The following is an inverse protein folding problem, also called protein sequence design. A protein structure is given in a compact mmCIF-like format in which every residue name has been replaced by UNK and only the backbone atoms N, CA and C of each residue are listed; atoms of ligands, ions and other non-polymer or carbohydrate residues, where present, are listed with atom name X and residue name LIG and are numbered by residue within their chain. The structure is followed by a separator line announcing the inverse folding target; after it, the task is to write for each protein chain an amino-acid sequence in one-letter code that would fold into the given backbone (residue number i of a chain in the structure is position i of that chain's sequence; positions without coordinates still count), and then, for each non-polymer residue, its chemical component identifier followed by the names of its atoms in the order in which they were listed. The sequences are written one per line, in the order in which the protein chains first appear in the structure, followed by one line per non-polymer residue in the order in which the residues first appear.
data_IF_990359096932
#
_entry.id   IF_990359096932
#
_cell.length_a   1.000
_cell.length_b   1.000
_cell.length_c   1.000
_cell.angle_alpha   90.00
_cell.angle_beta   90.00
_cell.angle_gamma   90.00
#
_symmetry.space_group_name_H-M   'P 1'
#
loop_
_entity.id
_entity.type
_entity.pdbx_description
1 polymer ?
#
# COMPACT_ATOMS: atom_id res chain seq x y z
N UNK A 1 -61.29 -17.55 -13.33
CA UNK A 1 -60.11 -18.47 -12.77
C UNK A 1 -59.53 -18.59 -13.58
N UNK A 2 -59.06 -19.07 -14.59
CA UNK A 2 -58.29 -19.79 -15.83
C UNK A 2 -57.61 -19.24 -16.78
N UNK A 3 -58.35 -17.65 -16.63
CA UNK A 3 -57.75 -16.63 -17.55
C UNK A 3 -56.87 -16.02 -16.70
N UNK A 4 -56.81 -15.96 -15.49
CA UNK A 4 -55.65 -15.10 -14.61
C UNK A 4 -54.42 -16.14 -14.50
N UNK A 5 -54.58 -17.88 -14.62
CA UNK A 5 -53.56 -18.27 -14.29
C UNK A 5 -53.39 -18.58 -15.76
N UNK A 6 -53.62 -18.28 -17.11
CA UNK A 6 -52.49 -18.53 -18.43
C UNK A 6 -52.33 -17.25 -18.30
N UNK A 7 -52.53 -15.69 -17.64
CA UNK A 7 -51.81 -14.55 -17.70
C UNK A 7 -50.42 -14.36 -16.54
N UNK A 8 -50.87 -14.89 -15.90
CA UNK A 8 -49.18 -15.86 -14.80
C UNK A 8 -48.21 -16.60 -15.85
N UNK A 9 -48.70 -17.69 -16.22
CA UNK A 9 -47.98 -18.52 -17.05
C UNK A 9 -47.04 -18.25 -18.23
N UNK A 10 -47.87 -16.68 -18.80
CA UNK A 10 -47.20 -15.76 -19.58
C UNK A 10 -46.59 -15.05 -19.59
N UNK A 11 -46.99 -14.16 -18.21
CA UNK A 11 -45.61 -13.48 -17.60
C UNK A 11 -44.09 -14.64 -17.49
N UNK A 12 -44.81 -15.60 -16.56
CA UNK A 12 -43.36 -16.71 -16.00
C UNK A 12 -42.78 -17.28 -17.54
N UNK A 13 -43.41 -16.97 -18.88
CA UNK A 13 -42.66 -17.26 -19.58
C UNK A 13 -42.04 -16.24 -20.78
N UNK A 14 -42.84 -14.75 -20.37
CA UNK A 14 -42.23 -13.93 -20.61
C UNK A 14 -41.06 -13.54 -20.15
N UNK A 15 -40.98 -13.39 -18.44
CA UNK A 15 -39.61 -13.92 -17.61
C UNK A 15 -38.66 -14.84 -17.55
N UNK A 16 -38.80 -15.71 -18.59
CA UNK A 16 -37.92 -16.93 -18.80
C UNK A 16 -37.25 -16.37 -19.83
N UNK A 17 -38.30 -15.78 -21.06
CA UNK A 17 -37.52 -15.21 -22.37
C UNK A 17 -36.65 -14.22 -22.38
N UNK A 18 -36.99 -13.02 -21.52
CA UNK A 18 -35.95 -12.15 -21.32
C UNK A 18 -34.68 -12.43 -20.37
N UNK A 19 -33.56 -13.57 -21.00
CA UNK A 19 -32.84 -14.54 -20.15
C UNK A 19 -31.61 -13.61 -19.53
N UNK A 20 -31.36 -14.07 -18.74
CA UNK A 20 -30.36 -13.45 -17.51
C UNK A 20 -29.39 -12.63 -18.52
N UNK A 21 -29.52 -11.13 -19.14
CA UNK A 21 -28.54 -10.26 -19.30
C UNK A 21 -27.72 -10.23 -18.68
N UNK A 22 -27.53 -10.54 -17.50
CA UNK A 22 -25.99 -10.52 -16.73
C UNK A 22 -25.17 -11.84 -17.81
N UNK A 23 -25.56 -13.33 -17.73
CA UNK A 23 -25.43 -14.04 -18.20
C UNK A 23 -25.21 -14.08 -19.49
N UNK A 24 -25.09 -13.38 -20.45
CA UNK A 24 -25.19 -12.84 -21.75
C UNK A 24 -23.54 -11.96 -22.10
N UNK A 25 -23.41 -11.53 -21.12
CA UNK A 25 -21.97 -10.55 -21.06
C UNK A 25 -20.64 -11.04 -21.52
N UNK A 26 -20.34 -10.41 -22.54
CA UNK A 26 -18.79 -11.50 -22.84
C UNK A 26 -17.86 -11.40 -21.67
N UNK A 27 -16.85 -12.02 -21.79
CA UNK A 27 -15.96 -12.46 -20.38
C UNK A 27 -15.43 -11.15 -20.34
N UNK A 28 -14.72 -10.48 -20.90
CA UNK A 28 -13.95 -9.47 -20.92
C UNK A 28 -14.88 -8.26 -20.10
N UNK A 29 -16.42 -8.30 -20.16
CA UNK A 29 -16.25 -6.95 -19.94
C UNK A 29 -17.31 -7.46 -18.24
N UNK A 30 -17.32 -8.95 -18.01
CA UNK A 30 -17.64 -9.35 -16.68
C UNK A 30 -16.18 -8.97 -16.00
N UNK A 31 -14.97 -9.27 -16.67
CA UNK A 31 -13.83 -9.47 -15.83
C UNK A 31 -13.68 -7.61 -15.47
N UNK A 32 -14.25 -6.85 -16.60
CA UNK A 32 -13.74 -4.94 -16.38
C UNK A 32 -15.01 -4.74 -15.28
N UNK A 33 -15.93 -5.17 -15.32
CA UNK A 33 -16.41 -4.93 -14.23
C UNK A 33 -15.81 -5.43 -12.67
N UNK A 34 -15.75 -6.53 -12.43
CA UNK A 34 -15.21 -7.67 -11.03
C UNK A 34 -13.83 -6.89 -10.81
N UNK A 35 -13.15 -6.22 -11.85
CA UNK A 35 -11.87 -5.30 -11.86
C UNK A 35 -11.91 -4.08 -10.49
N UNK A 36 -13.54 -3.53 -11.08
CA UNK A 36 -13.81 -2.05 -10.32
C UNK A 36 -14.54 -2.94 -8.88
N UNK A 37 -14.56 -3.96 -8.57
CA UNK A 37 -15.16 -4.46 -7.31
C UNK A 37 -14.42 -4.23 -6.22
N UNK A 38 -14.26 -4.20 -4.88
CA UNK A 38 -13.77 -4.52 -3.55
C UNK A 38 -14.15 -6.45 -3.35
N UNK A 39 -13.30 -6.80 -2.72
CA UNK A 39 -13.41 -8.26 -2.38
C UNK A 39 -15.10 -8.51 -1.92
N UNK A 40 -15.30 -7.67 -1.10
CA UNK A 40 -16.88 -8.48 -0.51
C UNK A 40 -18.03 -8.16 -1.50
N UNK A 41 -17.95 -7.31 -2.58
CA UNK A 41 -19.02 -6.86 -3.43
C UNK A 41 -18.45 -8.26 -4.33
N UNK A 42 -17.14 -8.47 -5.05
CA UNK A 42 -17.03 -9.56 -5.59
C UNK A 42 -17.24 -10.18 -5.12
N UNK A 43 -17.11 -10.83 -4.35
CA UNK A 43 -18.11 -12.07 -3.67
C UNK A 43 -19.47 -12.14 -3.69
N UNK A 44 -20.35 -10.83 -3.47
CA UNK A 44 -21.66 -10.72 -3.56
C UNK A 44 -22.21 -11.04 -5.03
N UNK A 45 -21.39 -10.83 -6.36
CA UNK A 45 -21.67 -11.28 -7.46
C UNK A 45 -21.94 -12.57 -7.89
N UNK A 46 -21.65 -13.58 -6.45
CA UNK A 46 -21.68 -15.15 -6.86
C UNK A 46 -23.64 -15.34 -6.83
N UNK A 47 -24.18 -14.56 -6.39
CA UNK A 47 -25.54 -14.23 -5.95
C UNK A 47 -26.55 -14.42 -7.42
N UNK A 48 -25.54 -13.71 -8.21
CA UNK A 48 -26.26 -12.81 -9.51
C UNK A 48 -26.56 -14.23 -10.70
N UNK A 49 -25.52 -14.80 -10.78
CA UNK A 49 -26.09 -16.22 -11.61
C UNK A 49 -25.02 -17.58 -11.56
N UNK A 50 -25.06 -18.29 -12.16
CA UNK A 50 -24.33 -20.08 -12.28
C UNK A 50 -22.76 -19.23 -12.44
N UNK A 51 -22.70 -18.23 -13.56
CA UNK A 51 -21.61 -18.28 -14.04
C UNK A 51 -20.88 -16.85 -12.85
N UNK A 52 -21.41 -16.03 -12.26
CA UNK A 52 -20.45 -15.51 -11.48
C UNK A 52 -19.97 -16.04 -10.00
N UNK A 53 -20.25 -17.19 -9.36
CA UNK A 53 -20.16 -17.91 -8.25
C UNK A 53 -18.87 -18.12 -8.07
N UNK A 54 -17.83 -18.33 -9.09
CA UNK A 54 -16.23 -18.61 -9.09
C UNK A 54 -15.60 -17.45 -9.97
N UNK A 55 -16.19 -16.46 -10.38
CA UNK A 55 -15.39 -15.32 -11.08
C UNK A 55 -14.52 -14.67 -9.98
N UNK A 56 -14.60 -14.70 -9.06
CA UNK A 56 -14.07 -13.84 -7.91
C UNK A 56 -12.44 -14.73 -7.14
N UNK A 57 -12.65 -15.82 -7.98
CA UNK A 57 -11.40 -16.57 -7.17
C UNK A 57 -10.40 -16.43 -8.32
N UNK A 58 -10.42 -15.96 -9.46
CA UNK A 58 -9.36 -15.55 -10.34
C UNK A 58 -9.25 -14.28 -10.69
N UNK A 59 -9.41 -12.77 -9.47
CA UNK A 59 -9.60 -11.74 -9.75
C UNK A 59 -7.30 -11.18 -9.60
N UNK A 60 -7.30 -10.65 -10.61
CA UNK A 60 -6.02 -10.20 -10.86
C UNK A 60 -5.45 -8.91 -9.87
N UNK A 61 -6.70 -8.26 -9.29
CA UNK A 61 -6.49 -7.30 -8.61
C UNK A 61 -7.48 -7.60 -7.32
N UNK A 62 -6.75 -7.37 -6.28
CA UNK A 62 -7.83 -7.53 -4.88
C UNK A 62 -7.52 -6.51 -3.94
N UNK A 63 -8.85 -5.93 -3.67
CA UNK A 63 -9.40 -4.89 -3.10
C UNK A 63 -9.66 -5.13 -1.42
N UNK A 64 -9.06 -5.21 -0.19
CA UNK A 64 -9.87 -5.58 0.82
C UNK A 64 -10.03 -3.84 1.52
N UNK A 65 -11.33 -3.24 1.53
CA UNK A 65 -11.54 -1.69 2.21
C UNK A 65 -12.22 -2.38 3.56
N UNK A 66 -11.58 -2.29 4.47
CA UNK A 66 -12.73 -2.27 5.86
C UNK A 66 -13.45 -3.11 6.29
N UNK A 67 -12.71 -4.62 6.10
CA UNK A 67 -13.58 -5.85 6.03
C UNK A 67 -13.40 -6.27 7.77
N UNK A 68 -13.97 -5.10 8.39
CA UNK A 68 -14.44 -5.21 10.05
C UNK A 68 -15.26 -5.91 10.12
N UNK A 69 -16.64 -6.83 9.68
CA UNK A 69 -17.26 -7.65 9.89
C UNK A 69 -16.53 -8.88 10.00
N UNK A 70 -15.39 -9.67 9.64
CA UNK A 70 -14.39 -10.58 9.81
C UNK A 70 -12.85 -10.62 9.63
N UNK A 71 -12.09 -10.60 10.48
CA UNK A 71 -10.62 -10.93 10.08
C UNK A 71 -10.78 -12.52 9.26
N UNK A 72 -11.72 -13.34 9.57
CA UNK A 72 -11.70 -14.58 9.01
C UNK A 72 -12.21 -14.40 7.35
N UNK A 73 -12.66 -13.17 7.08
CA UNK A 73 -12.85 -13.07 5.01
C UNK A 73 -11.64 -12.86 4.43
N UNK A 74 -10.72 -12.37 5.53
CA UNK A 74 -9.56 -12.08 4.31
C UNK A 74 -8.91 -13.25 4.13
N UNK A 75 -8.94 -14.17 5.11
CA UNK A 75 -8.35 -15.36 5.31
C UNK A 75 -8.89 -16.56 4.06
N UNK A 76 -10.07 -16.49 4.72
CA UNK A 76 -11.11 -17.43 4.19
C UNK A 76 -11.45 -16.80 2.04
N UNK A 77 -11.29 -15.29 2.01
CA UNK A 77 -11.17 -15.08 0.36
C UNK A 77 -9.68 -15.27 0.03
N UNK A 78 -9.21 -15.19 0.39
CA UNK A 78 -7.20 -15.49 0.16
C UNK A 78 -7.11 -17.41 -0.23
N UNK A 79 -7.60 -18.06 0.82
CA UNK A 79 -7.58 -19.63 0.94
C UNK A 79 -8.52 -20.23 -0.18
N UNK A 80 -9.36 -18.97 -0.24
CA UNK A 80 -10.46 -20.05 -1.20
C UNK A 80 -10.52 -19.59 -2.56
N UNK A 81 -9.29 -18.88 -2.94
CA UNK A 81 -8.80 -18.04 -4.35
C UNK A 81 -8.32 -19.46 -4.79
N UNK A 82 -8.40 -19.12 -6.50
CA UNK A 82 -7.53 -20.09 -7.18
C UNK A 82 -6.04 -19.50 -7.61
N UNK A 83 -5.20 -20.44 -6.33
CA UNK A 83 -3.53 -20.49 -6.47
C UNK A 83 -3.09 -20.13 -7.86
N UNK A 84 -3.56 -21.12 -8.76
CA UNK A 84 -2.88 -21.11 -10.10
C UNK A 84 -3.21 -19.39 -10.85
N UNK A 85 -4.01 -18.71 -10.37
CA UNK A 85 -4.03 -17.36 -10.99
C UNK A 85 -3.02 -16.20 -10.11
N UNK A 86 -2.86 -15.24 -11.55
CA UNK A 86 -1.56 -14.41 -11.01
C UNK A 86 -2.42 -12.91 -10.32
N UNK A 87 -2.00 -11.82 -9.22
CA UNK A 87 -2.52 -11.41 -8.92
C UNK A 87 -1.62 -9.95 -9.37
N UNK A 88 -1.92 -9.19 -9.90
CA UNK A 88 -0.87 -7.91 -10.34
C UNK A 88 -0.90 -7.04 -9.53
N UNK A 89 -2.16 -6.75 -8.30
CA UNK A 89 -2.33 -6.13 -7.35
C UNK A 89 -3.13 -5.96 -6.04
N UNK A 90 -2.58 -6.01 -5.10
CA UNK A 90 -3.43 -6.16 -3.74
C UNK A 90 -3.27 -4.85 -3.13
N UNK A 91 -4.29 -4.61 -2.60
CA UNK A 91 -5.29 -2.97 -1.83
C UNK A 91 -5.56 -3.55 -0.76
N UNK A 92 -4.67 -3.15 0.54
CA UNK A 92 -5.79 -3.62 1.87
C UNK A 92 -6.26 -2.09 2.38
N UNK A 93 -7.15 -2.05 2.85
CA UNK A 93 -7.25 -0.75 3.74
C UNK A 93 -8.10 -1.02 5.17
N UNK A 94 -8.04 -0.67 6.43
CA UNK A 94 -8.59 -1.12 7.73
C UNK A 94 -8.33 0.40 8.44
N UNK A 95 -9.24 0.90 9.05
CA UNK A 95 -9.53 2.44 9.76
C UNK A 95 -9.77 2.32 11.17
N UNK A 96 -10.20 0.53 11.93
CA UNK A 96 -10.27 0.14 12.93
C UNK A 96 -9.07 -0.16 13.38
N UNK A 97 -8.85 -0.26 14.68
CA UNK A 97 -8.05 -1.04 15.48
C UNK A 97 -8.33 -2.68 15.34
N UNK A 98 -6.70 -3.06 14.87
CA UNK A 98 -7.20 -4.61 14.38
C UNK A 98 -7.23 -4.91 16.17
N UNK A 99 -8.29 -6.36 16.43
CA UNK A 99 -8.36 -6.89 17.40
C UNK A 99 -7.17 -7.49 17.60
N UNK A 100 -6.15 -8.30 16.98
CA UNK A 100 -5.27 -9.56 16.73
C UNK A 100 -3.97 -8.95 16.22
N UNK A 101 -3.25 -7.52 17.11
CA UNK A 101 -2.13 -7.41 16.86
C UNK A 101 -1.23 -7.27 15.48
N UNK A 102 -2.30 -7.44 14.62
CA UNK A 102 -1.46 -6.99 12.77
C UNK A 102 -1.48 -8.35 12.50
N UNK A 103 -2.33 -9.39 12.49
CA UNK A 103 -1.78 -10.65 12.08
C UNK A 103 -2.25 -10.89 10.82
N UNK A 104 -3.35 -9.99 10.25
CA UNK A 104 -4.16 -9.89 9.14
C UNK A 104 -2.68 -9.50 7.83
N UNK A 105 -2.42 -8.77 8.36
CA UNK A 105 -1.52 -8.12 7.50
C UNK A 105 0.45 -9.19 7.25
N UNK A 106 0.13 -9.77 8.49
CA UNK A 106 1.18 -10.97 7.99
C UNK A 106 0.91 -11.92 7.29
N UNK A 107 -0.30 -12.39 6.96
CA UNK A 107 -1.34 -13.44 6.88
C UNK A 107 -1.05 -12.86 4.93
N UNK A 108 -1.54 -11.74 5.06
CA UNK A 108 -1.31 -11.08 3.69
C UNK A 108 -0.35 -11.20 3.13
N UNK A 109 0.91 -11.03 3.72
CA UNK A 109 2.57 -10.86 3.14
C UNK A 109 2.85 -12.19 3.06
N UNK A 110 2.56 -13.35 3.99
CA UNK A 110 2.56 -15.01 4.11
C UNK A 110 1.92 -14.96 2.81
N UNK A 111 0.90 -14.89 2.27
CA UNK A 111 0.22 -14.87 1.09
C UNK A 111 0.66 -14.87 0.06
N UNK A 112 1.08 -13.66 -0.22
CA UNK A 112 2.08 -12.55 -1.17
C UNK A 112 3.48 -13.91 -1.83
N UNK A 113 4.09 -14.07 -0.71
CA UNK A 113 5.44 -14.46 -0.47
C UNK A 113 4.97 -15.83 -0.88
N UNK A 114 4.51 -16.59 -0.24
CA UNK A 114 4.74 -18.01 -0.47
C UNK A 114 3.75 -18.63 -1.37
N UNK A 115 2.89 -17.58 -2.19
CA UNK A 115 1.88 -18.15 -3.19
C UNK A 115 3.16 -18.10 -4.77
N UNK A 116 3.33 -18.73 -5.32
CA UNK A 116 4.38 -18.71 -5.90
C UNK A 116 4.27 -18.52 -7.57
N UNK A 117 2.62 -18.43 -8.00
CA UNK A 117 2.14 -16.98 -9.14
C UNK A 117 1.88 -15.99 -8.72
N UNK A 118 1.76 -15.72 -7.28
CA UNK A 118 1.43 -14.37 -6.74
C UNK A 118 2.76 -13.54 -6.68
N UNK A 119 4.12 -14.14 -6.06
CA UNK A 119 5.24 -13.46 -5.71
C UNK A 119 6.29 -13.05 -7.04
N UNK A 120 5.35 -13.83 -8.33
CA UNK A 120 6.11 -13.51 -9.36
C UNK A 120 5.37 -12.49 -10.60
N UNK A 121 4.34 -12.12 -10.02
CA UNK A 121 3.35 -11.98 -10.85
C UNK A 121 3.03 -10.22 -10.21
N UNK A 122 2.93 -10.16 -9.04
CA UNK A 122 2.75 -8.76 -7.98
C UNK A 122 3.26 -7.49 -8.21
N UNK A 123 2.85 -6.58 -8.68
CA UNK A 123 3.19 -5.30 -8.67
C UNK A 123 3.02 -4.22 -8.54
N UNK A 124 2.37 -4.59 -7.53
CA UNK A 124 1.71 -3.32 -6.57
C UNK A 124 1.28 -4.12 -5.58
N UNK A 125 1.77 -3.65 -4.32
CA UNK A 125 1.44 -3.59 -3.03
C UNK A 125 1.25 -2.61 -1.77
N UNK A 126 -0.21 -2.51 -1.42
CA UNK A 126 -0.95 -1.11 -0.65
C UNK A 126 -1.30 -1.59 0.80
N UNK A 127 -0.77 -1.18 1.96
CA UNK A 127 -1.42 -1.55 3.29
C UNK A 127 -1.57 -0.56 3.78
N UNK A 128 -2.73 -0.17 3.99
CA UNK A 128 -2.94 1.03 4.80
C UNK A 128 -3.69 0.65 6.36
N UNK A 129 -3.64 0.06 7.08
CA UNK A 129 -3.80 -0.15 8.58
C UNK A 129 -2.72 0.34 9.46
N UNK A 130 -3.48 0.65 11.19
CA UNK A 130 -2.51 0.78 11.59
C UNK A 130 -2.33 -0.82 12.14
N UNK A 131 -0.55 -1.06 12.49
CA UNK A 131 0.02 -2.32 13.00
C UNK A 131 0.95 -2.72 13.16
N UNK A 132 1.41 -3.66 13.89
CA UNK A 132 2.97 -3.89 13.71
C UNK A 132 3.26 -4.92 12.76
N UNK A 133 4.27 -4.72 12.19
CA UNK A 133 4.81 -5.70 11.18
C UNK A 133 6.00 -6.53 10.72
N UNK A 134 6.09 -7.74 11.19
CA UNK A 134 6.86 -8.48 11.98
C UNK A 134 7.36 -9.05 10.34
N UNK A 135 6.94 -9.66 9.33
CA UNK A 135 7.47 -9.97 7.57
C UNK A 135 7.88 -9.33 7.06
N UNK A 136 7.79 -8.02 7.38
CA UNK A 136 8.28 -6.78 6.01
C UNK A 136 9.35 -7.05 5.00
N UNK A 137 10.37 -7.84 5.57
CA UNK A 137 11.40 -7.96 4.74
C UNK A 137 11.26 -9.37 3.73
N UNK A 138 10.31 -10.18 3.56
CA UNK A 138 10.11 -11.20 3.29
C UNK A 138 9.46 -10.53 1.77
N UNK A 139 9.16 -9.77 1.98
CA UNK A 139 8.38 -9.07 0.59
C UNK A 139 9.15 -9.34 -0.66
N UNK A 140 10.70 -8.69 -0.49
CA UNK A 140 12.26 -8.77 -1.35
C UNK A 140 12.66 -9.59 -2.18
N UNK A 141 11.66 -10.55 -1.93
CA UNK A 141 11.72 -12.37 -2.77
C UNK A 141 10.80 -12.03 -4.36
N UNK A 142 10.22 -10.46 -4.11
CA UNK A 142 9.10 -10.36 -4.76
C UNK A 142 9.37 -9.68 -6.38
N UNK A 143 10.24 -10.00 -6.85
CA UNK A 143 11.08 -9.16 -8.28
C UNK A 143 10.08 -8.66 -9.19
N UNK A 144 8.40 -8.70 -8.98
CA UNK A 144 7.91 -8.00 -9.94
C UNK A 144 7.50 -6.70 -9.31
N UNK A 145 7.80 -6.72 -8.04
CA UNK A 145 7.05 -5.43 -7.06
C UNK A 145 7.77 -4.02 -7.62
N UNK A 146 6.67 -3.52 -8.06
CA UNK A 146 7.03 -2.25 -8.81
C UNK A 146 7.19 -0.75 -7.59
N UNK A 147 6.01 -1.60 -7.22
CA UNK A 147 5.28 0.12 -6.30
C UNK A 147 4.67 -0.64 -5.00
N UNK A 148 5.07 0.05 -3.87
CA UNK A 148 4.77 -0.86 -2.39
C UNK A 148 4.45 0.75 -1.82
N UNK A 149 3.06 0.80 -1.00
CA UNK A 149 2.36 2.08 -0.18
C UNK A 149 2.47 1.21 1.26
N UNK A 150 2.62 1.73 2.06
CA UNK A 150 2.44 1.63 3.46
C UNK A 150 2.07 2.96 3.81
N UNK A 151 1.03 2.45 4.69
CA UNK A 151 0.61 4.26 5.93
C UNK A 151 0.02 3.36 7.01
N UNK A 152 0.54 3.81 8.34
CA UNK A 152 0.21 3.41 10.02
C UNK A 152 0.85 1.82 10.33
N UNK A 153 2.13 1.62 9.12
CA UNK A 153 3.24 0.71 9.70
C UNK A 153 3.58 0.86 10.45
N UNK A 154 4.31 -0.04 11.71
CA UNK A 154 5.29 0.07 12.92
C UNK A 154 6.13 -0.96 12.38
N UNK A 155 6.98 -1.30 12.53
CA UNK A 155 8.18 -2.49 12.95
C UNK A 155 8.95 -2.45 14.39
N UNK A 156 8.88 -3.01 15.09
CA UNK A 156 9.66 -3.40 15.96
C UNK A 156 11.27 -3.99 15.93
N UNK A 157 11.58 -4.44 15.24
CA UNK A 157 12.73 -4.99 14.52
C UNK A 157 13.44 -4.04 13.92
N UNK A 158 15.08 -4.15 13.70
CA UNK A 158 15.79 -3.11 12.98
C UNK A 158 15.44 -3.90 11.51
N UNK A 159 14.79 -2.82 9.84
CA UNK A 159 14.12 -2.79 9.16
C UNK A 159 14.85 -2.63 8.41
N UNK A 160 15.27 -3.21 6.76
CA UNK A 160 15.92 -2.62 5.79
C UNK A 160 15.03 -3.23 4.59
N UNK A 161 14.59 -2.49 3.31
CA UNK A 161 13.66 -2.27 1.93
C UNK A 161 15.23 -2.86 0.88
N UNK A 162 15.01 -4.50 0.81
CA UNK A 162 15.75 -4.86 -0.48
C UNK A 162 14.89 -5.22 -1.73
N UNK A 163 14.36 -4.23 -1.97
CA UNK A 163 13.60 -4.46 -2.83
C UNK A 163 14.15 -4.12 -4.49
N UNK A 164 15.22 -5.27 -4.95
CA UNK A 164 15.45 -4.87 -6.42
C UNK A 164 14.67 -3.92 -7.16
N UNK A 165 13.32 -4.37 -7.72
CA UNK A 165 12.72 -3.66 -8.74
C UNK A 165 12.00 -2.84 -8.44
N UNK A 166 11.68 -2.19 -7.31
CA UNK A 166 11.11 -1.24 -6.71
C UNK A 166 11.19 -0.25 -7.43
N UNK A 167 10.04 0.94 -7.50
CA UNK A 167 10.10 1.78 -8.98
C UNK A 167 9.76 3.21 -7.93
N UNK A 168 8.75 2.78 -6.60
CA UNK A 168 7.83 3.61 -6.29
C UNK A 168 7.53 2.97 -4.92
N UNK A 169 7.90 3.60 -3.40
CA UNK A 169 7.49 3.61 -2.27
C UNK A 169 6.99 4.84 -1.41
N UNK A 170 6.40 4.37 -0.97
CA UNK A 170 5.77 5.33 -0.32
C UNK A 170 5.23 5.18 1.01
N UNK A 171 5.61 5.88 2.10
CA UNK A 171 5.50 5.86 3.33
C UNK A 171 4.62 7.06 4.36
N UNK A 172 3.99 6.38 5.10
CA UNK A 172 3.01 7.43 5.45
C UNK A 172 2.90 7.10 6.94
N UNK A 173 3.09 7.85 8.02
CA UNK A 173 2.85 7.58 9.50
C UNK A 173 3.37 6.16 9.86
N UNK A 174 4.75 5.93 9.40
CA UNK A 174 4.79 4.46 9.72
C UNK A 174 6.40 4.96 10.48
N UNK A 175 6.51 4.12 11.72
CA UNK A 175 7.46 4.06 12.46
C UNK A 175 8.33 2.92 12.37
N UNK A 176 9.55 2.60 12.48
CA UNK A 176 10.54 2.03 12.48
C UNK A 176 11.95 2.12 13.39
N UNK A 177 11.64 0.82 14.15
CA UNK A 177 13.01 0.57 14.80
C UNK A 177 14.02 0.32 13.96
N UNK A 178 14.93 1.32 14.39
CA UNK A 178 16.08 1.06 13.59
C UNK A 178 17.61 0.95 14.84
N UNK A 179 18.58 0.11 14.37
CA UNK A 179 19.20 -0.68 14.71
C UNK A 179 20.44 0.84 15.94
N UNK A 180 21.42 0.49 16.38
CA UNK A 180 22.36 0.98 17.42
C UNK A 180 23.74 1.69 15.73
N UNK A 181 23.38 1.55 14.93
CA UNK A 181 24.67 1.74 14.54
C UNK A 181 24.41 3.46 13.51
N UNK A 182 25.67 3.90 13.37
CA UNK A 182 25.75 5.56 13.40
C UNK A 182 25.75 6.04 11.80
N UNK A 183 24.95 4.78 11.04
CA UNK A 183 24.86 5.29 9.82
C UNK A 183 23.10 4.83 9.48
N UNK A 184 22.31 5.21 8.93
CA UNK A 184 21.19 4.44 8.70
C UNK A 184 20.96 4.40 7.12
N UNK A 185 20.67 3.35 6.24
CA UNK A 185 20.27 3.34 5.28
C UNK A 185 19.07 2.50 5.00
N UNK A 186 18.00 3.06 5.19
CA UNK A 186 17.00 1.82 4.74
C UNK A 186 16.70 1.30 3.66
N UNK A 187 17.27 2.05 2.62
CA UNK A 187 16.81 1.87 1.17
C UNK A 187 18.18 1.20 0.38
N UNK A 188 18.73 0.86 0.73
CA UNK A 188 20.29 0.61 0.09
C UNK A 188 19.91 -0.72 -0.65
N UNK A 189 19.14 -1.43 -0.66
CA UNK A 189 18.69 -2.83 -1.55
C UNK A 189 17.65 -2.29 -2.97
N UNK A 190 17.37 -0.89 -2.10
CA UNK A 190 16.02 -0.52 -3.57
C UNK A 190 16.50 0.74 -4.94
N UNK A 191 17.27 -0.37 -5.60
CA UNK A 191 18.07 0.46 -6.69
C UNK A 191 17.72 0.80 -7.92
N UNK A 192 16.46 0.49 -7.81
CA UNK A 192 15.49 1.01 -9.04
C UNK A 192 14.78 1.81 -8.74
N UNK A 193 14.41 2.65 -7.42
CA UNK A 193 13.86 3.57 -6.98
C UNK A 193 13.85 4.73 -7.84
N UNK A 194 12.42 5.22 -8.09
CA UNK A 194 12.51 6.28 -8.76
C UNK A 194 11.25 7.68 -8.24
N UNK A 195 10.71 6.68 -7.13
CA UNK A 195 9.67 8.04 -6.58
C UNK A 195 9.76 7.64 -5.18
N UNK A 196 10.20 8.09 -3.92
CA UNK A 196 10.82 8.29 -2.62
C UNK A 196 9.43 8.88 -1.99
N UNK A 197 8.35 8.85 -1.26
CA UNK A 197 7.67 9.40 -0.20
C UNK A 197 7.96 9.07 0.95
N UNK A 198 8.15 9.61 1.92
CA UNK A 198 8.13 9.90 3.78
C UNK A 198 7.43 10.93 4.32
N UNK A 199 6.59 10.29 4.40
CA UNK A 199 5.46 11.57 4.99
C UNK A 199 4.71 11.30 6.39
N UNK A 200 5.38 12.21 7.11
CA UNK A 200 4.92 11.83 8.71
C UNK A 200 5.42 10.46 9.34
N UNK A 201 6.78 10.31 8.89
CA UNK A 201 7.36 8.51 9.39
C UNK A 201 8.16 8.95 10.29
N UNK A 202 8.81 7.91 11.77
CA UNK A 202 9.55 8.14 12.59
C UNK A 202 10.65 7.29 12.72
N UNK A 203 11.52 7.44 12.82
CA UNK A 203 12.56 6.77 13.26
C UNK A 203 13.17 6.19 14.83
N UNK A 204 13.23 5.35 15.10
CA UNK A 204 13.60 5.60 16.30
C UNK A 204 15.15 5.07 16.37
N UNK A 205 16.17 5.35 17.16
CA UNK A 205 17.25 4.31 16.91
C UNK A 205 18.60 5.47 16.93
N UNK A 206 19.83 4.76 17.01
CA UNK A 206 21.06 5.52 17.59
C UNK A 206 22.07 6.15 16.27
N UNK A 207 21.26 6.54 15.27
CA UNK A 207 22.14 7.21 14.36
C UNK A 207 22.04 8.42 14.05
N UNK A 208 23.57 8.96 12.98
CA UNK A 208 23.36 10.30 13.30
C UNK A 208 23.37 10.72 11.64
N UNK A 209 23.64 9.80 11.04
CA UNK A 209 23.17 10.17 9.21
C UNK A 209 22.31 8.94 8.99
N UNK A 210 21.12 9.58 8.11
CA UNK A 210 20.06 9.29 7.24
C UNK A 210 20.65 9.56 6.19
N UNK A 211 21.07 8.18 5.20
CA UNK A 211 21.11 8.25 4.36
C UNK A 211 20.15 7.67 3.01
N UNK A 212 19.84 8.52 2.34
CA UNK A 212 19.75 7.56 1.20
C UNK A 212 20.30 7.85 -0.09
N UNK A 213 20.40 6.58 -0.04
CA UNK A 213 21.52 6.08 -1.80
C UNK A 213 20.35 5.53 -2.66
N UNK A 214 20.33 6.07 -3.68
CA UNK A 214 18.82 6.33 -4.67
C UNK A 214 19.13 7.20 -6.04
N UNK A 215 20.18 6.44 -6.91
CA UNK A 215 20.92 6.86 -8.13
C UNK A 215 19.91 7.30 -9.49
N UNK A 216 18.67 6.76 -9.29
CA UNK A 216 17.83 6.65 -10.02
C UNK A 216 16.77 7.52 -9.85
N UNK A 217 16.65 7.99 -8.61
CA UNK A 217 15.51 8.80 -7.94
C UNK A 217 15.31 10.24 -8.95
N UNK A 218 13.92 10.26 -9.51
CA UNK A 218 13.04 11.00 -9.81
C UNK A 218 12.70 12.52 -8.76
N UNK A 219 11.45 11.89 -8.30
CA UNK A 219 10.68 12.72 -7.54
C UNK A 219 10.37 11.76 -5.82
N UNK A 220 11.19 13.09 -5.02
CA UNK A 220 11.39 12.89 -3.61
C UNK A 220 10.72 13.61 -2.98
N UNK A 221 10.17 13.30 -2.08
CA UNK A 221 9.31 13.98 -0.54
C UNK A 221 9.20 13.48 0.75
N UNK A 222 9.61 14.65 1.22
CA UNK A 222 9.53 14.20 2.92
C UNK A 222 8.85 15.59 3.75
N UNK A 223 7.95 15.21 4.74
CA UNK A 223 6.68 15.94 5.07
C UNK A 223 7.07 14.99 6.67
N UNK A 224 7.49 16.29 7.85
CA UNK A 224 7.01 15.65 8.98
C UNK A 224 7.92 14.38 9.46
N UNK A 225 9.08 14.53 9.12
CA UNK A 225 9.98 13.56 9.25
C UNK A 225 10.40 13.61 11.04
N UNK A 226 10.24 12.61 11.81
CA UNK A 226 10.87 12.57 12.99
C UNK A 226 11.94 11.22 13.25
N UNK A 227 13.08 11.69 13.84
CA UNK A 227 14.30 10.65 14.42
C UNK A 227 13.98 11.15 15.78
N UNK A 228 14.17 9.96 16.50
CA UNK A 228 14.06 10.21 18.02
C UNK A 228 14.52 11.17 18.80
N UNK A 229 13.93 11.41 19.74
CA UNK A 229 13.78 12.97 20.27
C UNK A 229 15.38 12.89 21.35
N UNK A 230 16.38 12.32 21.31
CA UNK A 230 17.67 12.17 22.03
C UNK A 230 18.77 12.74 21.11
N UNK A 231 18.14 12.66 19.35
CA UNK A 231 19.09 13.05 18.61
C UNK A 231 18.64 13.43 17.68
N UNK A 232 17.15 13.88 17.42
CA UNK A 232 16.49 14.69 16.66
C UNK A 232 17.41 15.67 15.88
N UNK A 233 18.25 16.43 17.12
CA UNK A 233 18.71 17.65 16.69
C UNK A 233 19.98 17.31 15.89
N UNK A 234 20.70 16.45 15.97
CA UNK A 234 22.25 16.04 15.39
C UNK A 234 22.01 15.13 13.99
N UNK A 235 20.94 15.10 13.83
CA UNK A 235 21.05 13.68 12.48
C UNK A 235 21.23 14.40 10.97
N UNK A 236 22.06 13.97 10.36
CA UNK A 236 21.79 14.38 9.09
C UNK A 236 21.49 13.53 7.98
N UNK A 237 20.63 14.17 6.97
CA UNK A 237 20.12 13.60 6.08
C UNK A 237 21.08 14.05 4.78
N UNK A 238 21.32 12.36 4.04
CA UNK A 238 22.43 12.68 3.36
C UNK A 238 21.78 11.85 1.86
N UNK A 239 21.48 12.79 0.95
CA UNK A 239 20.98 12.44 -0.08
C UNK A 239 21.62 11.89 -1.63
N UNK A 240 21.79 11.23 -1.97
CA UNK A 240 22.28 10.63 -3.46
C UNK A 240 21.75 10.46 -4.67
N UNK A 241 21.23 11.00 -5.08
CA UNK A 241 20.11 10.90 -6.35
C UNK A 241 20.46 12.10 -7.61
N UNK A 242 21.47 11.32 -8.16
CA UNK A 242 21.99 12.11 -9.56
C UNK A 242 20.98 12.50 -10.67
N UNK A 243 19.58 12.28 -10.58
CA UNK A 243 18.70 12.25 -11.80
C UNK A 243 17.32 13.13 -10.68
N UNK A 244 17.87 13.45 -10.05
CA UNK A 244 16.53 14.37 -8.98
C UNK A 244 16.10 15.25 -9.80
N UNK A 245 14.57 15.07 -10.00
CA UNK A 245 13.91 16.24 -10.98
C UNK A 245 12.52 16.86 -9.92
N UNK A 246 12.40 16.13 -8.86
CA UNK A 246 11.41 16.86 -8.07
C UNK A 246 11.87 16.46 -6.48
N UNK A 247 11.66 17.83 -5.87
CA UNK A 247 12.07 17.68 -4.25
C UNK A 247 11.03 18.54 -3.48
N UNK A 248 10.64 18.00 -2.55
CA UNK A 248 9.45 18.47 -1.46
C UNK A 248 10.04 18.33 -0.21
N UNK A 249 10.20 19.64 0.43
CA UNK A 249 10.27 18.85 2.17
C UNK A 249 9.71 19.82 2.74
N UNK A 250 8.74 19.15 3.45
CA UNK A 250 7.99 20.05 4.65
C UNK A 250 8.12 19.85 6.16
N UNK A 251 8.98 20.49 6.55
CA UNK A 251 8.95 20.35 8.52
C UNK A 251 8.68 21.23 9.11
N UNK A 252 8.61 20.88 10.79
CA UNK A 252 8.52 21.67 11.86
C UNK A 252 9.55 21.79 12.12
N UNK A 253 10.57 21.16 12.11
CA UNK A 253 11.97 20.55 12.77
C UNK A 253 13.07 20.83 11.76
N UNK A 254 13.75 21.43 11.56
CA UNK A 254 14.96 21.61 10.25
C UNK A 254 16.02 20.65 10.64
N UNK A 255 15.76 19.49 9.95
CA UNK A 255 17.45 18.54 9.87
C UNK A 255 18.40 19.41 8.92
N UNK A 256 19.39 18.68 8.91
CA UNK A 256 20.61 19.32 8.42
C UNK A 256 20.82 17.86 7.10
N UNK A 257 20.77 19.00 5.56
CA UNK A 257 20.53 18.26 5.01
C UNK A 257 22.32 18.06 4.17
N UNK A 258 22.45 17.60 4.05
CA UNK A 258 23.79 17.12 2.90
C UNK A 258 23.59 16.45 1.97
N UNK A 259 23.64 17.01 0.46
CA UNK A 259 23.20 16.85 -0.59
C UNK A 259 24.08 16.84 -1.50
N UNK A 260 24.69 15.95 -2.13
CA UNK A 260 25.44 15.09 -3.17
C UNK A 260 24.75 15.03 -4.23
N UNK A 261 24.05 16.12 -5.16
CA UNK A 261 23.06 16.04 -5.68
C UNK A 261 24.25 16.82 -7.06
N UNK A 262 23.64 16.04 -8.48
CA UNK A 262 24.04 16.62 -9.49
C UNK A 262 22.65 17.96 -10.11
N UNK A 263 22.58 18.97 -9.93
CA UNK A 263 21.43 19.81 -9.84
C UNK A 263 21.45 20.10 -11.43
N UNK A 264 21.37 19.61 -12.34
CA UNK A 264 21.13 19.58 -13.51
C UNK A 264 19.97 19.13 -14.11
N UNK A 265 19.84 18.29 -13.12
CA UNK A 265 18.09 17.48 -13.71
C UNK A 265 17.00 18.22 -12.77
N UNK A 266 17.42 19.21 -11.87
CA UNK A 266 16.65 19.52 -10.68
C UNK A 266 15.58 20.76 -11.75
N UNK A 267 14.44 20.55 -11.61
CA UNK A 267 12.86 21.35 -12.36
C UNK A 267 12.36 21.37 -11.39
N UNK A 268 12.01 21.08 -10.15
CA UNK A 268 11.08 21.87 -9.47
C UNK A 268 11.50 21.00 -7.55
N UNK A 269 11.96 22.50 -6.82
CA UNK A 269 12.51 22.27 -5.21
C UNK A 269 11.11 23.05 -4.37
N UNK A 270 10.35 22.62 -3.87
CA UNK A 270 9.41 22.98 -2.74
C UNK A 270 9.81 22.97 -1.69
N UNK A 271 10.34 23.50 -0.82
CA UNK A 271 10.53 23.63 0.55
C UNK A 271 9.65 24.75 1.47
N UNK A 272 8.71 23.96 2.18
CA UNK A 272 7.57 24.46 3.70
C UNK A 272 8.32 24.34 4.60
N UNK A 273 8.44 25.62 5.63
CA UNK A 273 8.71 25.66 6.70
C UNK A 273 7.16 25.76 7.42
N UNK A 274 6.85 24.90 8.27
CA UNK A 274 5.31 24.99 9.08
C UNK A 274 5.81 25.39 10.22
N UNK A 275 5.90 26.78 10.16
CA UNK A 275 6.18 27.67 11.98
C UNK A 275 4.86 27.05 12.78
N UNK A 276 4.93 26.49 13.53
CA UNK A 276 4.03 26.89 14.69
C UNK A 276 3.90 27.99 14.92
N UNK A 277 2.99 29.15 14.53
CA UNK A 277 3.06 29.70 15.42
C UNK A 277 2.82 30.13 16.92
N UNK A 278 3.75 30.29 17.59
CA UNK A 278 3.77 30.31 19.37
C UNK A 278 2.51 31.30 19.33
N UNK A 279 1.84 30.33 20.66
CA UNK A 279 0.61 30.93 20.71
C UNK A 279 0.89 32.62 21.23
N UNK A 280 0.42 33.60 20.50
CA UNK A 280 0.62 35.11 20.88
C UNK A 280 -0.06 35.03 21.65
N UNK A 281 0.16 34.54 23.15
CA UNK A 281 -0.45 34.71 24.43
C UNK A 281 -0.34 36.70 24.96
N UNK A 282 -1.19 37.00 24.00
CA UNK A 282 -1.13 38.71 24.60
C UNK A 282 -1.81 38.37 25.65
N UNK A 283 -1.25 38.22 27.45
CA UNK A 283 -1.52 38.97 28.56
C UNK A 283 -1.04 40.20 28.62
N UNK A 284 -1.96 40.74 28.43
CA UNK A 284 -2.40 42.93 29.11
C UNK A 284 -3.77 43.29 28.91
N UNK A 285 -3.54 44.08 29.98
CA UNK A 285 -3.88 44.63 31.17
C UNK A 285 -4.62 43.38 32.06
#
# INVERSE_FOLDING_TARGET
MKIFQSLQRKRQQEQEQEGDRLSNLPDDIIDRVLYFLDAVSAVQTSVLSKRFIYLWTSLPVLKFHDPLLFHSFVDHFLSLRDASTNVHALNFTCHDELDDDGHVVDSIIDYVTLTPTISTSIQILSILTECVVEKLPQLSICQSLTTLKFADISTETPTTFDFVSLERLCLFDCRFECGEEEELDLFRGCVSLRCLFLHDCQYYGRFRRFKIFAPHLVDFSIKGMRVDEVFGSDCVVELFAAKLQSFSYRDTDLYDFFIELNLSFLERVDIAMDYLAADAGFSLP
#
